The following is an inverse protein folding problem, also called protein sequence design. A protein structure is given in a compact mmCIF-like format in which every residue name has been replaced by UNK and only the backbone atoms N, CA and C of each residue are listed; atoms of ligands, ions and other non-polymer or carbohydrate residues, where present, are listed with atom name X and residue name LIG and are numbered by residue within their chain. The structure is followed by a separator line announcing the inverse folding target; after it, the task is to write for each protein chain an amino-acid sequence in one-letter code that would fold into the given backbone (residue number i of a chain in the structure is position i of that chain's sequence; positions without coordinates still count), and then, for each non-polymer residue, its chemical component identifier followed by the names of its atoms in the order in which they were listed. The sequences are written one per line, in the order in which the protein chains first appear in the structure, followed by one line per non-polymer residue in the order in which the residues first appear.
data_IF_551705335996
#
_entry.id   IF_551705335996
#
_cell.length_a   1.000
_cell.length_b   1.000
_cell.length_c   1.000
_cell.angle_alpha   90.00
_cell.angle_beta   90.00
_cell.angle_gamma   90.00
#
_symmetry.space_group_name_H-M   'P 1'
#
loop_
_entity.id
_entity.type
_entity.pdbx_description
1 polymer ?
#
# COMPACT_ATOMS: atom_id res chain seq x y z
N UNK A 1 11.31 10.25 9.57
CA UNK A 1 11.30 8.70 8.95
C UNK A 1 12.46 8.62 8.46
N UNK A 2 13.23 7.10 8.49
CA UNK A 2 14.31 6.61 7.56
C UNK A 2 13.59 6.24 6.24
N UNK A 3 12.91 6.70 5.24
CA UNK A 3 12.35 5.77 4.36
C UNK A 3 12.27 4.12 4.26
N UNK A 4 12.58 3.72 5.64
CA UNK A 4 12.19 2.55 6.00
C UNK A 4 10.77 1.55 5.63
N UNK A 5 10.55 1.02 4.87
CA UNK A 5 9.02 0.49 5.05
C UNK A 5 8.98 -1.47 5.16
N UNK A 6 7.93 -1.54 6.04
CA UNK A 6 8.05 -2.62 6.63
C UNK A 6 6.91 -3.51 5.90
N UNK A 7 6.86 -4.67 4.94
CA UNK A 7 5.96 -5.27 4.06
C UNK A 7 5.48 -6.63 4.57
N UNK A 8 4.40 -6.89 4.64
CA UNK A 8 4.15 -8.20 4.95
C UNK A 8 2.94 -8.97 3.83
N UNK A 9 2.82 -9.68 3.22
CA UNK A 9 2.22 -9.92 2.30
C UNK A 9 0.74 -11.35 3.02
N UNK A 10 -0.46 -11.24 2.43
CA UNK A 10 -1.43 -12.01 3.10
C UNK A 10 -2.54 -12.72 1.77
N UNK A 11 -1.16 -13.23 1.00
CA UNK A 11 -1.65 -14.05 -0.03
C UNK A 11 -1.69 -13.05 -1.24
N UNK A 12 -1.47 -12.12 -1.31
CA UNK A 12 -1.13 -10.54 -2.48
C UNK A 12 0.15 -10.91 -3.06
N UNK A 13 -0.30 -10.61 -4.44
CA UNK A 13 1.17 -10.54 -5.48
C UNK A 13 2.48 -9.32 -4.63
N UNK A 14 3.08 -9.77 -5.32
CA UNK A 14 4.46 -8.70 -5.17
C UNK A 14 4.23 -7.10 -5.31
N UNK A 15 4.25 -6.16 -4.35
CA UNK A 15 4.66 -4.68 -4.64
C UNK A 15 5.92 -4.74 -6.11
N UNK A 16 5.67 -3.90 -6.81
CA UNK A 16 6.35 -3.46 -8.10
C UNK A 16 7.13 -2.25 -7.21
N UNK A 17 8.69 -2.22 -7.55
CA UNK A 17 9.32 -0.77 -6.67
C UNK A 17 10.21 0.12 -8.15
N UNK A 18 10.03 0.61 -8.42
CA UNK A 18 10.75 1.71 -9.19
C UNK A 18 10.92 2.66 -8.63
N UNK A 19 12.77 2.83 -8.89
CA UNK A 19 13.70 3.04 -8.03
C UNK A 19 13.94 4.30 -7.85
N UNK A 20 13.42 5.36 -9.28
CA UNK A 20 13.45 6.93 -10.05
C UNK A 20 14.83 7.11 -10.74
N UNK A 21 15.62 6.08 -10.95
CA UNK A 21 16.49 6.45 -12.31
C UNK A 21 16.22 5.05 -12.91
N UNK A 22 15.21 4.28 -13.32
CA UNK A 22 14.76 3.93 -14.49
C UNK A 22 14.59 1.88 -14.24
N UNK A 23 14.92 1.93 -12.92
CA UNK A 23 14.96 0.48 -12.29
C UNK A 23 13.61 -0.09 -11.63
N UNK A 24 13.16 -0.52 -12.14
CA UNK A 24 11.40 -1.39 -12.02
C UNK A 24 12.06 -2.66 -11.55
N UNK A 25 11.53 -3.50 -10.23
CA UNK A 25 11.53 -4.80 -9.98
C UNK A 25 10.55 -4.62 -9.29
N UNK A 26 10.35 -6.36 -8.84
CA UNK A 26 9.02 -6.52 -8.12
C UNK A 26 9.90 -6.83 -6.54
N UNK A 27 8.76 -6.71 -5.08
CA UNK A 27 9.72 -6.63 -4.04
C UNK A 27 9.59 -8.17 -3.53
N UNK A 28 10.68 -9.08 -3.00
CA UNK A 28 10.21 -10.45 -2.83
C UNK A 28 10.18 -10.53 -1.11
N UNK A 29 9.06 -9.93 -1.25
CA UNK A 29 7.77 -9.83 -0.02
C UNK A 29 7.35 -11.60 0.12
N UNK A 30 7.47 -12.18 1.37
CA UNK A 30 7.22 -13.49 1.73
C UNK A 30 5.73 -13.48 1.70
N UNK A 31 5.31 -14.50 0.20
CA UNK A 31 3.66 -14.45 0.97
C UNK A 31 2.58 -15.35 1.65
N UNK A 32 2.35 -14.89 2.80
CA UNK A 32 1.45 -15.47 3.90
C UNK A 32 0.17 -16.23 2.98
N UNK A 33 -0.36 -16.86 4.07
CA UNK A 33 -1.99 -16.96 3.79
C UNK A 33 -2.79 -16.36 3.83
N UNK A 34 -3.94 -16.19 3.01
CA UNK A 34 -5.06 -15.11 3.31
C UNK A 34 -5.45 -15.19 4.82
N UNK A 35 -5.95 -13.69 4.99
CA UNK A 35 -6.59 -13.31 6.56
C UNK A 35 -7.48 -14.38 6.48
N UNK A 36 -7.82 -15.16 7.52
CA UNK A 36 -8.70 -15.94 7.68
C UNK A 36 -8.77 -17.38 7.63
N UNK A 37 -7.49 -17.47 6.95
CA UNK A 37 -7.10 -18.68 6.37
C UNK A 37 -7.00 -19.47 7.62
N UNK A 38 -6.20 -19.01 9.06
CA UNK A 38 -5.87 -19.82 9.88
C UNK A 38 -5.31 -18.62 10.77
N UNK A 39 -4.27 -19.30 11.75
CA UNK A 39 -3.55 -18.31 12.93
C UNK A 39 -1.74 -18.64 12.33
N UNK A 40 -1.34 -17.88 10.60
CA UNK A 40 0.19 -18.13 10.20
C UNK A 40 0.61 -16.82 10.14
N UNK A 41 2.09 -16.86 10.90
CA UNK A 41 2.63 -15.96 10.88
C UNK A 41 2.78 -15.75 9.69
N UNK A 42 3.14 -13.79 9.51
CA UNK A 42 3.66 -13.29 8.26
C UNK A 42 5.04 -12.84 8.32
N UNK A 43 5.86 -13.49 7.42
CA UNK A 43 7.59 -13.14 7.56
C UNK A 43 7.39 -11.91 6.86
N UNK A 44 8.04 -10.66 8.05
CA UNK A 44 7.84 -9.04 7.22
C UNK A 44 9.18 -9.29 6.40
N UNK A 45 8.95 -8.05 5.79
CA UNK A 45 10.15 -7.60 5.17
C UNK A 45 10.28 -6.96 5.13
N UNK A 46 11.40 -5.94 5.66
CA UNK A 46 12.03 -4.82 6.04
C UNK A 46 13.21 -4.59 4.72
N UNK A 47 12.60 -3.46 4.12
CA UNK A 47 13.40 -2.58 3.06
C UNK A 47 13.69 -1.17 2.74
N UNK A 48 14.53 -0.05 2.23
CA UNK A 48 15.25 1.35 2.19
C UNK A 48 14.12 1.28 1.00
N UNK A 49 13.39 2.03 1.04
CA UNK A 49 13.16 2.87 -0.67
C UNK A 49 13.61 4.22 -0.73
N UNK A 50 14.51 4.60 -1.83
CA UNK A 50 15.29 5.82 -2.30
C UNK A 50 14.38 6.72 -1.67
N UNK A 51 14.81 7.97 -1.76
CA UNK A 51 13.76 9.01 -2.13
C UNK A 51 13.62 8.97 -3.65
N UNK A 52 12.55 9.61 -4.09
CA UNK A 52 11.81 9.80 -5.25
C UNK A 52 11.93 8.38 -5.80
N UNK A 53 11.79 7.30 -5.38
CA UNK A 53 11.36 6.14 -5.62
C UNK A 53 9.60 5.57 -5.36
N UNK A 54 8.89 4.93 -5.88
CA UNK A 54 7.59 4.44 -6.00
C UNK A 54 7.62 3.28 -5.73
N UNK A 55 7.08 2.98 -4.35
CA UNK A 55 6.59 1.50 -4.18
C UNK A 55 5.00 1.32 -4.64
N UNK A 56 5.22 0.59 -5.41
CA UNK A 56 3.30 0.30 -6.38
C UNK A 56 3.17 -1.17 -5.25
N UNK A 57 1.89 -1.26 -4.60
CA UNK A 57 0.83 -2.30 -4.52
C UNK A 57 -0.07 -2.05 -5.02
N UNK A 58 -0.71 -3.31 -5.54
CA UNK A 58 -1.58 -3.34 -6.72
C UNK A 58 -2.79 -4.53 -6.25
N UNK A 59 -3.59 -4.37 -6.25
CA UNK A 59 -4.99 -5.88 -6.43
C UNK A 59 -4.65 -7.05 -8.01
N UNK A 60 -4.68 -8.01 -8.02
CA UNK A 60 -4.80 -8.54 -8.91
C UNK A 60 -5.37 -8.47 -10.04
N UNK A 61 -6.54 -7.92 -9.61
CA UNK A 61 -7.29 -7.31 -10.53
C UNK A 61 -7.04 -6.43 -11.67
N UNK A 62 -5.67 -5.65 -11.36
CA UNK A 62 -4.76 -4.84 -12.45
C UNK A 62 -4.45 -6.04 -13.19
N UNK A 63 -3.86 -7.05 -13.24
CA UNK A 63 -3.21 -7.79 -14.28
C UNK A 63 -4.32 -9.21 -14.52
N UNK A 64 -5.19 -9.87 -13.89
CA UNK A 64 -6.17 -11.00 -13.98
C UNK A 64 -6.29 -11.21 -15.28
N UNK A 65 -5.71 -11.77 -16.11
CA UNK A 65 -6.88 -12.59 -17.79
C UNK A 65 -6.52 -13.45 -17.50
N UNK A 66 -7.86 -14.21 -17.77
CA UNK A 66 -8.31 -15.62 -17.83
C UNK A 66 -7.06 -16.76 -18.61
N UNK A 67 -6.47 -15.99 -19.58
CA UNK A 67 -5.42 -16.85 -20.25
C UNK A 67 -4.25 -16.57 -20.51
N UNK A 68 -4.05 -16.37 -19.65
CA UNK A 68 -2.51 -15.75 -19.26
C UNK A 68 -1.67 -16.15 -17.61
N UNK A 69 -0.89 -17.16 -17.79
CA UNK A 69 0.03 -17.00 -16.59
C UNK A 69 0.01 -15.98 -15.32
N UNK A 70 0.73 -16.07 -14.41
CA UNK A 70 0.31 -14.90 -13.81
C UNK A 70 1.71 -14.23 -13.80
N UNK A 71 2.72 -15.10 -13.97
CA UNK A 71 4.38 -14.32 -14.60
C UNK A 71 4.55 -13.62 -16.19
N UNK A 72 4.17 -13.94 -16.63
CA UNK A 72 3.65 -13.16 -17.56
C UNK A 72 2.78 -12.29 -17.54
N UNK A 73 1.66 -12.02 -16.99
CA UNK A 73 1.23 -10.90 -16.57
C UNK A 73 1.92 -9.75 -15.44
N UNK A 74 2.78 -10.64 -14.82
CA UNK A 74 3.61 -9.01 -13.65
C UNK A 74 4.94 -8.96 -14.81
N UNK A 75 5.19 -9.55 -15.28
CA UNK A 75 6.51 -9.32 -16.62
C UNK A 75 5.85 -7.97 -17.77
N UNK A 76 4.37 -8.27 -17.89
CA UNK A 76 3.82 -7.00 -18.58
C UNK A 76 3.77 -5.96 -17.79
N UNK A 77 3.29 -6.10 -16.61
CA UNK A 77 3.12 -4.90 -15.66
C UNK A 77 4.90 -4.06 -15.44
N UNK A 78 5.55 -4.90 -15.18
CA UNK A 78 7.05 -4.38 -15.12
C UNK A 78 7.44 -3.62 -16.61
N UNK A 79 7.00 -4.20 -17.54
CA UNK A 79 7.22 -3.88 -19.20
C UNK A 79 6.52 -2.43 -18.91
N UNK A 80 5.22 -2.33 -18.79
CA UNK A 80 4.85 -1.28 -18.58
C UNK A 80 4.69 -0.09 -17.82
N UNK A 81 5.47 -0.55 -16.48
CA UNK A 81 5.86 0.53 -15.64
C UNK A 81 7.23 1.23 -16.26
N UNK A 82 7.92 0.43 -16.53
CA UNK A 82 9.21 0.80 -17.40
C UNK A 82 9.07 2.18 -18.64
N UNK A 83 7.94 1.68 -19.54
CA UNK A 83 7.40 2.24 -20.05
C UNK A 83 6.93 4.02 -19.69
N UNK A 84 6.52 4.09 -18.94
CA UNK A 84 5.95 5.58 -18.00
C UNK A 84 7.17 6.55 -18.21
N UNK A 85 5.92 7.51 -19.20
CA UNK A 85 6.90 8.92 -18.67
C UNK A 85 6.81 9.72 -17.27
N UNK A 86 8.14 10.15 -16.89
CA UNK A 86 8.18 10.31 -15.86
C UNK A 86 6.93 11.32 -14.98
N UNK A 87 6.45 11.24 -14.07
CA UNK A 87 5.28 11.87 -13.47
C UNK A 87 4.15 11.14 -14.29
N UNK A 88 3.78 10.25 -14.74
CA UNK A 88 2.48 9.98 -15.53
C UNK A 88 2.25 8.65 -14.46
N UNK A 89 2.38 8.03 -13.33
CA UNK A 89 2.55 6.86 -12.11
C UNK A 89 1.73 7.71 -11.39
N UNK A 90 1.75 8.45 -10.83
CA UNK A 90 0.63 9.20 -9.97
C UNK A 90 -0.97 10.16 -10.50
N UNK A 91 -0.83 9.94 -11.90
CA UNK A 91 -1.79 10.20 -12.62
C UNK A 91 -2.53 8.96 -12.88
N UNK A 92 -2.06 8.07 -12.62
CA UNK A 92 -2.87 6.42 -13.17
C UNK A 92 -2.37 5.90 -14.57
N UNK A 93 -1.26 6.37 -14.67
CA UNK A 93 -0.77 5.96 -15.92
C UNK A 93 -0.19 4.04 -16.32
N UNK A 94 -0.15 4.01 -14.89
CA UNK A 94 -0.03 2.49 -15.24
C UNK A 94 -1.08 1.63 -15.00
N UNK A 95 -2.37 1.98 -14.64
CA UNK A 95 -3.86 1.38 -14.69
C UNK A 95 -4.23 1.62 -16.16
N UNK A 96 -3.71 2.49 -16.59
CA UNK A 96 -4.58 3.33 -18.01
C UNK A 96 -3.37 1.65 -19.53
N UNK A 97 -2.26 1.70 -18.95
CA UNK A 97 -1.64 0.44 -19.56
C UNK A 97 -1.28 -0.79 -19.24
N UNK A 98 -2.01 -1.17 -17.79
CA UNK A 98 -1.86 -2.56 -17.26
C UNK A 98 -3.15 -2.90 -18.55
N UNK A 99 -2.85 -4.45 -18.99
CA UNK A 99 -3.11 -5.19 -19.74
C UNK A 99 -5.21 -5.05 -19.96
N UNK A 100 -5.48 -4.16 -20.63
CA UNK A 100 -7.27 -4.37 -20.68
C UNK A 100 -7.93 -3.48 -19.85
N UNK A 101 -7.69 -2.73 -19.67
CA UNK A 101 -8.64 -1.55 -19.07
C UNK A 101 -10.63 -1.92 -19.67
N UNK A 102 -10.64 -2.58 -20.97
CA UNK A 102 -11.82 -3.19 -21.29
C UNK A 102 -12.00 -4.94 -20.98
N UNK A 103 -11.08 -5.52 -20.06
CA UNK A 103 -11.40 -6.75 -19.37
C UNK A 103 -11.17 -7.49 -18.22
N UNK A 104 -11.08 -6.20 -17.23
CA UNK A 104 -10.54 -6.53 -15.92
C UNK A 104 -12.36 -7.46 -15.25
N UNK A 105 -11.69 -8.29 -14.97
CA UNK A 105 -12.48 -9.55 -14.58
C UNK A 105 -12.87 -8.93 -12.83
N UNK A 106 -12.33 -8.38 -12.53
CA UNK A 106 -12.02 -7.67 -10.65
C UNK A 106 -11.42 -6.61 -10.84
N UNK A 107 -11.57 -6.00 -9.64
CA UNK A 107 -11.53 -4.43 -9.22
C UNK A 107 -9.86 -4.35 -9.15
N UNK A 108 -9.59 -3.56 -9.95
CA UNK A 108 -7.84 -2.82 -9.57
C UNK A 108 -7.71 -1.76 -8.88
N UNK A 109 -7.01 -1.95 -7.75
CA UNK A 109 -6.46 -0.92 -6.54
C UNK A 109 -5.19 -0.54 -6.94
N UNK A 110 -4.90 0.46 -7.15
CA UNK A 110 -3.40 0.84 -7.52
C UNK A 110 -3.21 2.14 -6.05
N UNK A 111 -2.02 1.57 -5.22
CA UNK A 111 -1.74 2.33 -3.99
C UNK A 111 -0.18 2.85 -4.51
N UNK A 112 0.06 4.09 -4.66
CA UNK A 112 1.49 4.57 -4.95
C UNK A 112 1.78 5.40 -4.00
N UNK A 113 2.83 4.61 -3.02
CA UNK A 113 3.88 6.22 -1.91
C UNK A 113 5.04 6.41 -2.71
N UNK A 114 5.27 7.31 -2.36
CA UNK A 114 6.56 8.32 -2.76
C UNK A 114 7.30 8.42 -1.56
N UNK A 115 8.75 7.69 -1.43
CA UNK A 115 9.55 8.79 -0.51
C UNK A 115 10.05 9.73 -0.84
N UNK A 116 9.77 10.72 -0.15
CA UNK A 116 9.76 11.90 0.12
C UNK A 116 9.79 12.59 1.44
N UNK A 117 11.32 13.30 1.68
CA UNK A 117 11.13 13.85 3.30
C UNK A 117 10.11 15.29 3.20
N UNK A 118 9.02 14.37 4.17
CA UNK A 118 8.04 15.14 4.29
C UNK A 118 8.07 16.16 5.57
N UNK A 119 7.83 18.05 5.25
CA UNK A 119 8.12 18.73 6.06
C UNK A 119 7.63 18.41 7.25
N UNK A 120 8.75 19.20 8.01
CA UNK A 120 7.97 18.90 9.63
C UNK A 120 6.82 19.89 9.76
N UNK A 121 5.64 18.85 9.88
CA UNK A 121 4.18 19.63 10.62
C UNK A 121 3.31 18.61 9.83
N UNK A 122 3.98 17.87 8.39
CA UNK A 122 2.74 16.92 7.66
C UNK A 122 2.37 15.41 8.31
N UNK A 123 3.41 15.59 8.99
CA UNK A 123 3.14 14.09 9.86
C UNK A 123 2.93 14.24 11.29
N UNK A 124 2.13 13.21 11.86
CA UNK A 124 2.26 12.95 13.51
C UNK A 124 2.06 11.41 13.53
N UNK A 125 2.72 10.97 14.38
CA UNK A 125 2.85 9.70 14.95
C UNK A 125 2.57 9.50 16.43
N UNK A 126 1.96 8.40 16.39
CA UNK A 126 1.29 8.39 18.09
C UNK A 126 1.86 6.75 18.52
N UNK A 127 2.08 6.33 19.97
CA UNK A 127 2.26 4.74 19.98
C UNK A 127 0.43 5.18 20.89
N UNK A 128 0.36 3.79 20.36
CA UNK A 128 -0.98 3.15 20.96
C UNK A 128 -1.32 2.27 21.93
N UNK A 129 -2.49 2.17 23.14
CA UNK A 129 -2.55 1.16 23.87
C UNK A 129 -2.12 -0.36 23.34
N UNK A 130 -1.22 -1.39 23.29
CA UNK A 130 -1.56 -2.38 23.50
C UNK A 130 -2.87 -2.96 23.85
N UNK A 131 -4.17 -2.75 24.07
CA UNK A 131 -5.10 -3.21 24.85
C UNK A 131 -6.45 -2.93 23.72
N UNK A 132 -7.91 -2.82 24.45
CA UNK A 132 -9.05 -2.97 23.76
C UNK A 132 -9.44 -1.30 23.66
N UNK A 133 -8.25 -0.13 24.02
CA UNK A 133 -8.50 0.83 24.16
C UNK A 133 -7.67 1.80 23.13
N UNK A 134 -7.06 1.38 22.13
CA UNK A 134 -6.44 1.65 20.97
C UNK A 134 -7.24 2.05 20.26
N UNK A 135 -8.15 1.49 19.57
CA UNK A 135 -8.91 1.77 18.92
C UNK A 135 -9.36 3.44 18.99
N UNK A 136 -10.23 3.37 20.02
CA UNK A 136 -10.60 4.72 20.81
C UNK A 136 -10.15 5.89 21.03
N UNK A 137 -8.89 5.64 21.35
CA UNK A 137 -7.00 6.14 21.64
C UNK A 137 -7.04 6.70 20.33
N UNK A 138 -6.90 6.36 19.08
CA UNK A 138 -6.99 6.08 17.75
C UNK A 138 -7.83 7.19 16.87
N UNK A 139 -8.83 7.36 17.19
CA UNK A 139 -10.07 7.95 17.34
C UNK A 139 -10.00 9.23 17.25
N UNK A 140 -9.78 9.57 18.58
CA UNK A 140 -9.17 11.04 19.64
C UNK A 140 -8.56 11.22 18.90
N UNK A 141 -7.17 10.60 18.78
CA UNK A 141 -5.73 11.19 18.36
C UNK A 141 -5.88 11.95 17.02
N UNK A 142 -6.83 11.05 16.10
CA UNK A 142 -7.19 11.54 14.24
C UNK A 142 -7.57 12.62 14.35
N UNK A 143 -8.70 12.20 14.89
CA UNK A 143 -10.02 13.68 14.76
C UNK A 143 -9.26 14.60 15.72
N UNK A 144 -8.74 15.12 16.91
CA UNK A 144 -7.88 16.48 17.49
C UNK A 144 -6.73 17.04 16.14
N UNK A 145 -6.13 15.74 15.67
CA UNK A 145 -5.11 16.13 14.56
C UNK A 145 -5.66 16.68 13.36
N UNK A 146 -6.83 16.35 12.37
CA UNK A 146 -7.56 16.54 11.90
C UNK A 146 -7.83 18.15 11.92
N UNK A 147 -9.13 18.03 12.89
CA UNK A 147 -8.78 19.45 13.87
C UNK A 147 -7.68 20.87 13.70
N UNK A 148 -6.15 20.53 14.23
CA UNK A 148 -5.29 21.36 14.19
C UNK A 148 -5.14 21.62 12.55
N UNK A 149 -5.05 20.76 11.63
CA UNK A 149 -4.71 20.84 10.33
C UNK A 149 -5.82 21.28 9.37
N UNK A 150 -7.11 21.64 10.44
CA UNK A 150 -8.30 22.59 9.13
C UNK A 150 -8.88 21.79 8.25
N UNK A 151 -8.85 20.01 8.79
CA UNK A 151 -9.58 19.25 7.60
C UNK A 151 -10.32 18.56 8.89
N UNK A 152 -11.63 19.17 9.20
CA UNK A 152 -13.03 18.42 10.52
C UNK A 152 -13.23 17.44 9.29
N UNK A 153 -13.68 18.08 7.44
CA UNK A 153 -14.52 17.60 7.01
C UNK A 153 -14.37 15.92 6.78
N UNK A 154 -13.24 15.51 7.47
CA UNK A 154 -12.61 14.16 6.70
C UNK A 154 -12.73 13.11 8.21
N UNK A 155 -13.12 13.78 9.42
CA UNK A 155 -13.08 13.15 10.56
C UNK A 155 -14.19 12.09 10.83
N UNK A 156 -15.33 11.76 9.92
CA UNK A 156 -16.25 10.45 9.81
C UNK A 156 -15.19 9.28 9.31
N UNK A 157 -15.16 9.35 8.00
CA UNK A 157 -14.07 8.68 7.36
C UNK A 157 -12.90 7.92 8.03
N UNK A 158 -12.35 9.07 8.42
CA UNK A 158 -10.93 8.52 8.87
C UNK A 158 -11.24 8.16 10.28
N UNK A 159 -11.86 8.57 11.19
CA UNK A 159 -12.36 7.21 12.30
C UNK A 159 -12.89 6.07 12.38
N UNK A 160 -13.58 5.99 11.28
CA UNK A 160 -14.17 4.87 10.46
C UNK A 160 -12.21 3.93 10.52
N UNK A 161 -11.95 4.14 9.60
CA UNK A 161 -10.49 3.84 8.70
C UNK A 161 -9.85 3.18 9.85
N UNK A 162 -9.36 4.05 10.90
CA UNK A 162 -8.61 4.24 11.69
C UNK A 162 -9.00 2.93 12.74
N UNK A 163 -10.38 2.95 12.89
CA UNK A 163 -10.83 1.84 14.38
C UNK A 163 -10.89 0.37 13.64
N UNK A 164 -10.93 0.04 12.08
CA UNK A 164 -10.95 -0.95 11.03
C UNK A 164 -9.42 -1.50 11.77
N UNK A 165 -8.36 -0.24 11.08
CA UNK A 165 -6.62 -0.31 10.50
C UNK A 165 -6.34 -0.80 11.98
N UNK A 166 -7.14 -0.29 13.56
CA UNK A 166 -6.59 -0.67 14.84
C UNK A 166 -7.17 -1.78 15.28
N UNK A 167 -8.46 -2.27 15.00
CA UNK A 167 -8.70 -3.52 15.46
C UNK A 167 -8.20 -4.57 14.54
N UNK A 168 -7.85 -4.52 13.54
CA UNK A 168 -7.29 -5.69 13.00
C UNK A 168 -6.10 -5.58 13.13
N UNK A 169 -5.17 -4.88 13.52
CA UNK A 169 -3.84 -5.04 14.18
C UNK A 169 -3.67 -5.75 15.03
N UNK A 170 -4.73 -5.12 16.59
CA UNK A 170 -4.55 -6.01 17.73
C UNK A 170 -5.12 -7.06 17.57
N UNK A 171 -6.25 -7.87 16.57
CA UNK A 171 -6.80 -9.00 16.48
C UNK A 171 -5.68 -9.88 15.44
N UNK A 172 -5.30 -9.45 14.92
CA UNK A 172 -4.35 -10.27 13.69
C UNK A 172 -2.72 -10.31 14.37
N UNK A 173 -1.83 -9.38 14.79
CA UNK A 173 -0.94 -8.62 14.29
C UNK A 173 -0.08 -9.34 15.63
N UNK A 174 -0.13 -10.83 16.13
CA UNK A 174 0.49 -10.66 16.90
C UNK A 174 1.87 -12.00 16.57
#
# INVERSE_FOLDING_TARGET
ADSSYTLASAGHLPPLLLDGQGAVDFVPVPTGAPLGAGVIPYDPLRLRVPDGAHLVMFTDGLIKSRDADVDAQLDRLRAAALSLPPGSLEKGGLVERAPAAAARFDEAVLLVTTSAALPAGDLRVWELPQNGRAASAARGLVTGQLAAWGLEELADVSELVVSELVGNALRYGN
#
